data_IF_118452778701
#
_entry.id   IF_118452778701
#
_cell.length_a   1.000
_cell.length_b   1.000
_cell.length_c   1.000
_cell.angle_alpha   90.00
_cell.angle_beta   90.00
_cell.angle_gamma   90.00
#
_symmetry.space_group_name_H-M   'P 1'
#
loop_
_entity.id
_entity.type
_entity.pdbx_description
1 polymer ?
#
# COMPACT_ATOMS: atom_id res chain seq x y z
N UNK A 1 7.85 4.60 -10.10
CA UNK A 1 6.97 4.41 -9.98
C UNK A 1 6.63 4.35 -8.25
N UNK A 2 6.99 4.04 -7.11
CA UNK A 2 7.20 4.50 -5.56
C UNK A 2 7.44 5.76 -5.49
N UNK A 3 8.59 6.46 -6.08
CA UNK A 3 9.02 7.52 -6.13
C UNK A 3 7.96 8.18 -6.39
N UNK A 4 7.63 8.12 -7.55
CA UNK A 4 6.11 9.33 -8.25
C UNK A 4 4.71 9.08 -7.33
N UNK A 5 4.33 7.75 -6.80
CA UNK A 5 3.72 8.19 -5.42
C UNK A 5 3.60 9.04 -4.26
N UNK A 6 5.45 8.73 -3.85
CA UNK A 6 5.76 9.63 -2.73
C UNK A 6 5.82 11.47 -3.43
N UNK A 7 6.26 11.62 -4.62
CA UNK A 7 5.95 12.90 -5.08
C UNK A 7 4.97 13.12 -4.99
N UNK A 8 3.72 11.98 -5.58
CA UNK A 8 2.40 12.65 -5.47
C UNK A 8 1.97 13.20 -3.78
N UNK A 9 2.63 12.86 -2.82
CA UNK A 9 1.92 12.81 -1.24
C UNK A 9 2.62 14.16 -0.76
N UNK A 10 3.70 14.68 -1.28
CA UNK A 10 4.89 15.36 -1.26
C UNK A 10 3.68 16.68 -1.62
N UNK A 11 3.58 16.50 -3.38
CA UNK A 11 2.30 17.73 -4.03
C UNK A 11 1.76 17.62 -3.11
N UNK A 12 0.72 17.14 -2.76
CA UNK A 12 -0.64 17.44 -2.34
C UNK A 12 -0.50 18.16 -0.38
N UNK A 13 1.13 17.66 0.16
CA UNK A 13 1.29 18.10 1.50
C UNK A 13 1.75 20.10 0.83
N UNK A 14 2.33 20.03 -0.16
CA UNK A 14 2.90 21.45 -0.20
C UNK A 14 1.93 22.39 -1.17
N UNK A 15 0.89 21.81 -1.06
CA UNK A 15 0.04 22.40 -1.88
C UNK A 15 -1.74 22.14 -0.80
N UNK A 16 -1.62 22.11 0.14
CA UNK A 16 -2.20 21.56 1.05
C UNK A 16 -3.36 22.67 1.01
N UNK A 17 -3.10 24.48 1.42
CA UNK A 17 -3.59 25.01 1.66
C UNK A 17 -4.52 25.80 0.27
N UNK A 18 -3.83 25.62 -0.86
CA UNK A 18 -4.64 25.56 -2.16
C UNK A 18 -5.56 25.46 -2.51
N UNK A 19 -5.80 23.69 -1.86
CA UNK A 19 -7.05 22.62 -2.14
C UNK A 19 -7.88 22.62 -1.38
N UNK A 20 -7.75 23.35 -0.09
CA UNK A 20 -8.05 22.51 0.98
C UNK A 20 -7.81 21.39 1.68
N UNK A 21 -7.03 20.88 1.30
CA UNK A 21 -6.59 19.23 2.10
C UNK A 21 -5.91 19.45 3.17
N UNK A 22 -6.15 18.57 3.96
CA UNK A 22 -5.26 19.05 5.87
C UNK A 22 -4.08 18.08 4.72
N UNK A 23 -3.39 18.43 5.24
CA UNK A 23 -2.20 17.98 4.95
C UNK A 23 -1.06 16.63 5.90
N UNK A 24 -2.01 17.04 7.10
CA UNK A 24 -1.96 15.66 8.49
C UNK A 24 -2.55 14.47 8.36
N UNK A 25 -3.73 14.55 7.21
CA UNK A 25 -4.72 13.66 7.11
C UNK A 25 -4.61 12.95 5.81
N UNK A 26 -3.67 12.19 5.19
CA UNK A 26 -3.77 11.79 3.92
C UNK A 26 -3.65 10.43 3.47
N UNK A 27 -4.47 9.62 2.95
CA UNK A 27 -4.89 8.07 3.03
C UNK A 27 -4.21 7.93 1.14
N UNK A 28 -4.08 7.01 1.75
CA UNK A 28 -3.76 5.52 0.20
C UNK A 28 -4.61 4.43 -0.10
N UNK A 29 -4.98 4.37 -1.15
CA UNK A 29 -5.75 3.04 -1.31
C UNK A 29 -5.83 2.71 -3.19
N UNK A 30 -5.64 1.08 -3.60
CA UNK A 30 -5.19 0.90 -4.96
C UNK A 30 -5.28 -0.78 -4.96
N UNK A 31 -5.54 -1.23 -5.86
CA UNK A 31 -5.74 -2.64 -6.29
C UNK A 31 -4.43 -3.39 -6.65
N UNK A 32 -4.75 -4.38 -6.94
CA UNK A 32 -3.24 -5.40 -7.83
C UNK A 32 -1.70 -4.15 -7.17
N UNK A 33 -0.94 -4.28 -8.54
CA UNK A 33 -0.01 -3.22 -8.12
C UNK A 33 -0.06 -2.41 -7.86
N UNK A 34 -1.45 -1.46 -8.16
CA UNK A 34 -1.31 -0.22 -7.23
C UNK A 34 -1.75 -0.59 -5.59
N UNK A 35 -2.16 -1.70 -5.27
CA UNK A 35 -2.39 -2.21 -3.83
C UNK A 35 -1.24 -2.68 -3.32
N UNK A 36 0.24 -2.88 -4.07
CA UNK A 36 1.62 -3.22 -3.51
C UNK A 36 2.16 -1.84 -3.47
N UNK A 37 1.96 -0.79 -4.40
CA UNK A 37 2.86 0.53 -4.25
C UNK A 37 2.15 1.28 -2.66
N UNK A 38 0.33 1.13 -2.49
CA UNK A 38 -0.06 1.80 -1.71
C UNK A 38 0.55 1.25 0.00
N UNK A 39 0.97 -0.20 -0.30
CA UNK A 39 1.80 -0.88 1.08
C UNK A 39 2.67 -0.55 1.12
N UNK A 40 3.85 -0.89 -0.06
CA UNK A 40 4.74 0.19 0.02
C UNK A 40 5.10 1.62 0.49
N UNK A 41 4.16 2.36 -0.14
CA UNK A 41 4.38 3.90 -0.46
C UNK A 41 3.95 4.09 1.79
N UNK A 42 2.79 3.16 2.09
CA UNK A 42 3.27 2.89 3.66
C UNK A 42 4.07 2.19 4.56
N UNK A 43 4.55 1.38 3.98
CA UNK A 43 6.16 1.20 4.61
C UNK A 43 7.32 1.86 4.49
N UNK A 44 7.59 2.70 3.68
CA UNK A 44 8.92 2.99 2.81
C UNK A 44 9.00 4.57 3.82
N UNK A 45 8.01 5.09 4.68
CA UNK A 45 8.76 6.37 5.32
C UNK A 45 10.17 6.65 5.93
N UNK A 46 10.78 7.23 5.55
CA UNK A 46 12.39 7.74 6.01
C UNK A 46 13.34 6.63 5.02
N UNK A 47 13.14 5.42 4.34
CA UNK A 47 13.75 5.05 3.46
C UNK A 47 14.79 5.37 2.44
N UNK A 48 15.72 6.12 2.40
CA UNK A 48 16.68 7.34 2.09
C UNK A 48 16.24 6.28 0.36
N UNK A 49 17.00 5.25 0.06
CA UNK A 49 16.72 4.79 -1.44
C UNK A 49 15.22 4.30 -2.30
N UNK A 50 14.21 4.39 -1.49
CA UNK A 50 12.88 4.85 -2.04
C UNK A 50 12.51 6.44 -2.05
N UNK A 51 12.85 7.48 -1.69
CA UNK A 51 12.41 8.52 -1.48
C UNK A 51 12.00 9.22 -2.51
N UNK A 52 13.08 8.80 -3.11
CA UNK A 52 13.26 10.25 -4.70
C UNK A 52 13.24 11.73 -4.33
N UNK A 53 13.80 12.73 -5.38
CA UNK A 53 13.59 13.97 -5.31
C UNK A 53 12.48 14.64 -5.58
N UNK A 54 11.65 14.10 -6.46
CA UNK A 54 10.43 14.74 -6.98
C UNK A 54 9.41 15.24 -5.99
N UNK A 55 8.95 16.63 -6.82
CA UNK A 55 7.36 16.56 -6.26
C UNK A 55 7.58 17.01 -4.74
N UNK A 56 8.55 18.27 -4.65
CA UNK A 56 8.34 18.90 -3.43
C UNK A 56 9.32 18.37 -2.17
N UNK A 57 10.77 17.78 -2.65
CA UNK A 57 11.12 16.93 -1.87
C UNK A 57 11.51 17.58 -0.16
N UNK A 58 11.11 18.69 0.17
CA UNK A 58 11.56 19.84 1.39
C UNK A 58 10.17 18.89 2.30
N UNK A 59 8.90 18.38 1.96
CA UNK A 59 7.66 18.05 2.31
C UNK A 59 8.24 16.15 2.64
N UNK A 60 7.25 15.78 3.86
CA UNK A 60 7.05 14.58 3.85
C UNK A 60 6.55 13.86 3.15
N UNK A 61 6.86 12.50 2.73
CA UNK A 61 6.02 11.64 1.90
C UNK A 61 5.28 10.74 2.67
N UNK A 62 4.92 10.40 4.06
CA UNK A 62 4.41 9.72 4.61
C UNK A 62 2.76 9.76 4.23
N UNK A 63 2.28 8.49 4.85
CA UNK A 63 0.49 8.78 4.96
C UNK A 63 0.08 8.16 6.12
N UNK A 64 -0.81 8.42 6.29
CA UNK A 64 -1.74 8.10 7.36
C UNK A 64 -2.21 6.89 7.64
N UNK A 65 -2.74 6.63 6.33
CA UNK A 65 -3.32 5.34 6.37
C UNK A 65 -3.25 4.83 4.95
N UNK A 66 -3.12 3.23 5.30
CA UNK A 66 -3.27 2.26 4.01
C UNK A 66 -4.81 1.66 4.02
N UNK A 67 -4.97 1.53 2.61
CA UNK A 67 -5.95 0.37 1.98
C UNK A 67 -5.94 -0.20 0.66
N UNK A 68 -4.24 -1.31 0.88
CA UNK A 68 -3.92 -1.80 -0.20
C UNK A 68 -4.88 -3.04 -0.46
N UNK A 69 -5.01 -3.38 -1.55
CA UNK A 69 -6.30 -4.46 -2.67
C UNK A 69 -5.65 -5.38 -2.99
N UNK A 70 -5.62 -6.94 -3.14
CA UNK A 70 -5.51 -7.73 -3.96
C UNK A 70 -3.65 -7.49 -4.09
N UNK A 71 -3.05 -6.98 -3.00
CA UNK A 71 -1.48 -6.71 -3.04
C UNK A 71 -0.42 -7.71 -2.41
N UNK A 72 0.60 -7.83 -3.43
CA UNK A 72 1.23 -8.67 -3.13
C UNK A 72 2.48 -7.39 -2.01
N UNK A 73 3.06 -8.38 -0.85
CA UNK A 73 3.91 -7.65 0.11
C UNK A 73 5.00 -8.20 0.29
N UNK A 74 5.11 -9.57 0.23
CA UNK A 74 6.20 -10.38 -0.02
C UNK A 74 7.04 -10.35 -1.26
N UNK A 75 7.86 -9.80 -1.84
CA UNK A 75 8.42 -10.23 -3.17
C UNK A 75 9.97 -11.23 -2.97
N UNK A 76 10.29 -11.51 -1.56
CA UNK A 76 11.02 -12.52 -1.39
C UNK A 76 10.74 -13.59 -1.44
N UNK A 77 9.62 -14.20 -1.14
CA UNK A 77 8.53 -15.31 -0.82
C UNK A 77 9.23 -16.37 -2.42
N UNK A 78 8.93 -17.82 -1.72
CA UNK A 78 9.35 -18.56 -2.65
C UNK A 78 8.30 -18.77 -3.95
N UNK A 79 6.84 -18.51 -3.76
CA UNK A 79 6.18 -17.81 -5.30
C UNK A 79 6.35 -16.97 -6.02
N UNK A 80 6.93 -15.70 -5.39
CA UNK A 80 7.38 -14.75 -6.23
C UNK A 80 8.47 -15.57 -7.39
N UNK A 81 9.58 -16.15 -6.56
CA UNK A 81 10.79 -16.79 -6.91
C UNK A 81 10.18 -17.21 -8.05
N UNK A 82 9.18 -18.47 -7.85
CA UNK A 82 8.81 -19.33 -9.07
C UNK A 82 8.25 -18.49 -9.99
N UNK A 83 7.19 -17.62 -9.74
CA UNK A 83 6.69 -16.76 -10.93
C UNK A 83 7.41 -15.66 -11.81
N UNK A 84 8.45 -15.26 -11.01
CA UNK A 84 9.35 -14.51 -11.80
C UNK A 84 10.03 -14.80 -12.64
N UNK A 85 10.29 -16.50 -12.23
CA UNK A 85 11.47 -17.41 -13.23
C UNK A 85 10.34 -17.92 -14.43
N UNK A 86 9.06 -18.03 -14.14
CA UNK A 86 8.01 -18.60 -14.89
C UNK A 86 7.94 -17.83 -16.63
N UNK A 87 8.24 -18.57 -17.43
CA UNK A 87 7.84 -17.51 -18.83
C UNK A 87 7.18 -17.36 -19.19
N UNK A 88 5.53 -17.67 -18.78
CA UNK A 88 4.04 -17.34 -19.21
C UNK A 88 4.10 -16.33 -18.23
N UNK A 89 4.10 -16.42 -17.06
CA UNK A 89 3.79 -15.39 -15.94
C UNK A 89 4.61 -14.75 -15.04
N UNK A 90 5.91 -14.70 -15.64
CA UNK A 90 7.08 -14.04 -14.82
C UNK A 90 7.55 -12.50 -15.82
N UNK A 91 6.63 -12.54 -17.28
CA UNK A 91 6.91 -11.30 -17.67
C UNK A 91 6.75 -9.99 -17.08
N UNK A 92 5.83 -10.03 -17.04
CA UNK A 92 5.46 -8.38 -15.94
C UNK A 92 6.50 -8.06 -14.62
N UNK A 93 6.93 -9.12 -13.92
CA UNK A 93 7.99 -9.15 -12.93
C UNK A 93 8.92 -8.75 -13.39
N UNK A 94 10.02 -9.27 -14.11
CA UNK A 94 11.11 -9.05 -14.90
C UNK A 94 10.75 -7.81 -15.69
N UNK A 95 9.86 -7.34 -16.18
CA UNK A 95 9.89 -5.35 -17.13
C UNK A 95 9.56 -5.05 -15.81
N UNK A 96 9.39 -4.90 -14.94
CA UNK A 96 9.13 -4.31 -13.28
C UNK A 96 10.35 -4.12 -12.25
N UNK A 97 10.84 -5.53 -12.56
CA UNK A 97 11.85 -5.72 -11.44
C UNK A 97 12.98 -5.85 -11.94
N UNK A 98 13.15 -6.11 -13.35
CA UNK A 98 14.53 -5.70 -13.98
C UNK A 98 15.41 -7.40 -14.28
N UNK A 99 14.32 -8.05 -13.27
CA UNK A 99 15.10 -9.42 -13.62
C UNK A 99 14.06 -10.57 -13.00
N UNK A 100 14.66 -11.99 -13.04
CA UNK A 100 14.03 -12.78 -11.83
C UNK A 100 14.45 -12.06 -10.31
N UNK A 101 13.47 -12.80 -9.56
CA UNK A 101 14.16 -12.82 -7.78
C UNK A 101 15.76 -13.11 -7.43
N UNK A 102 15.68 -14.28 -8.55
CA UNK A 102 17.09 -14.65 -8.30
C UNK A 102 18.04 -14.21 -8.84
N UNK A 103 18.14 -13.54 -10.12
CA UNK A 103 19.00 -12.53 -11.12
C UNK A 103 19.08 -10.97 -9.89
N UNK A 104 18.11 -10.64 -9.19
CA UNK A 104 17.87 -9.13 -8.85
C UNK A 104 17.30 -9.20 -7.27
N UNK A 105 17.68 -10.15 -6.18
CA UNK A 105 17.90 -10.10 -4.98
C UNK A 105 17.35 -8.60 -4.46
N UNK A 106 18.08 -8.23 -4.31
CA UNK A 106 18.25 -6.70 -3.84
C UNK A 106 16.79 -5.62 -4.25
N UNK A 107 16.79 -5.75 -5.63
CA UNK A 107 15.50 -4.85 -6.16
C UNK A 107 14.16 -5.74 -5.21
N UNK A 108 13.86 -7.24 -5.89
CA UNK A 108 13.12 -7.59 -5.44
C UNK A 108 13.11 -7.26 -3.34
N UNK A 109 13.93 -7.08 -2.93
CA UNK A 109 14.10 -6.87 -1.84
C UNK A 109 13.69 -5.11 -1.51
N UNK A 110 14.43 -4.02 -1.96
CA UNK A 110 14.11 -3.06 -2.11
C UNK A 110 12.47 -2.84 -2.40
N UNK A 111 11.87 -3.35 -3.22
CA UNK A 111 9.90 -3.35 -3.68
C UNK A 111 9.26 -4.22 -2.99
N UNK A 112 10.05 -4.88 -1.39
CA UNK A 112 8.47 -5.88 -0.84
C UNK A 112 8.42 -5.04 0.34
N UNK A 113 7.15 -4.27 0.62
CA UNK A 113 6.83 -3.75 1.30
C UNK A 113 7.06 -4.44 2.85
N UNK A 114 6.98 -5.92 2.84
CA UNK A 114 6.87 -6.65 4.19
C UNK A 114 8.73 -6.21 4.93
N UNK A 115 9.58 -5.65 3.71
CA UNK A 115 11.13 -5.77 3.96
C UNK A 115 11.30 -4.63 4.98
N UNK A 116 10.80 -3.70 4.68
CA UNK A 116 10.57 -1.76 5.47
C UNK A 116 9.52 -1.70 6.55
N UNK A 117 8.81 -2.81 7.06
CA UNK A 117 7.80 -2.79 7.65
C UNK A 117 8.34 -2.56 9.24
N UNK A 118 8.14 -1.63 9.89
CA UNK A 118 8.32 -1.12 11.45
C UNK A 118 7.05 -0.46 12.41
N UNK A 119 7.37 -0.34 13.78
CA UNK A 119 6.64 0.19 14.35
C UNK A 119 5.83 1.34 14.20
N UNK A 120 6.73 2.34 13.38
CA UNK A 120 6.11 3.81 12.74
C UNK A 120 5.31 3.65 11.99
N UNK A 121 4.89 2.64 11.19
CA UNK A 121 4.16 2.15 10.06
C UNK A 121 2.76 3.11 10.37
N UNK A 122 1.56 3.67 9.39
CA UNK A 122 0.53 4.09 9.52
C UNK A 122 -0.36 2.79 9.52
N UNK A 123 -1.52 2.27 10.49
CA UNK A 123 -2.64 1.47 9.99
C UNK A 123 -3.20 0.87 8.77
N UNK A 124 -3.24 -0.12 8.46
CA UNK A 124 -3.70 -0.25 7.26
C UNK A 124 -4.46 -1.60 6.87
N UNK A 125 -5.55 -1.14 6.26
CA UNK A 125 -6.29 -2.27 6.12
C UNK A 125 -6.79 -2.93 4.51
N UNK A 126 -5.90 -4.31 4.44
CA UNK A 126 -6.41 -5.06 3.14
C UNK A 126 -7.32 -5.70 3.13
N UNK A 127 -7.79 -5.83 1.62
CA UNK A 127 -8.87 -6.39 0.97
C UNK A 127 -8.06 -7.32 -0.26
N UNK A 128 -8.63 -8.77 -0.06
CA UNK A 128 -9.08 -9.50 -1.04
C UNK A 128 -9.98 -10.42 -1.46
N UNK A 129 -10.25 -10.90 -2.77
CA UNK A 129 -11.36 -12.02 -3.37
C UNK A 129 -10.70 -13.19 -2.84
N UNK A 130 -11.36 -13.89 -1.92
CA UNK A 130 -11.32 -15.20 -1.66
C UNK A 130 -10.55 -16.13 -2.77
N UNK A 131 -11.12 -15.66 -4.34
CA UNK A 131 -10.56 -16.37 -5.20
C UNK A 131 -9.28 -16.02 -5.97
N UNK A 132 -8.96 -14.81 -5.15
CA UNK A 132 -7.49 -14.32 -5.63
C UNK A 132 -6.53 -15.44 -5.50
N UNK A 133 -5.39 -15.02 -5.86
CA UNK A 133 -4.04 -15.44 -5.22
C UNK A 133 -3.54 -15.53 -3.40
N UNK A 134 -4.08 -16.85 -2.84
CA UNK A 134 -3.49 -16.34 -1.34
C UNK A 134 -1.94 -15.36 -1.09
N UNK A 135 -1.49 -15.56 -1.63
CA UNK A 135 -0.55 -14.51 -1.49
C UNK A 135 -0.79 -12.75 -1.54
N UNK A 136 -1.96 -12.21 -1.85
CA UNK A 136 -2.38 -10.92 -1.77
C UNK A 136 -3.18 -10.89 -0.42
N UNK A 137 -3.61 -11.62 0.27
CA UNK A 137 -4.10 -11.74 1.58
C UNK A 137 -3.11 -11.56 2.85
N UNK A 138 -1.79 -11.27 2.42
CA UNK A 138 -0.66 -10.54 3.47
C UNK A 138 -0.22 -11.13 4.42
N UNK A 139 -0.72 -12.40 4.67
CA UNK A 139 -0.47 -12.94 5.98
C UNK A 139 0.83 -12.59 6.86
N UNK A 140 1.91 -13.10 5.67
CA UNK A 140 3.39 -13.31 6.95
C UNK A 140 3.14 -11.91 6.88
N UNK A 141 2.94 -10.41 6.21
CA UNK A 141 2.93 -9.12 6.77
C UNK A 141 2.24 -8.80 7.75
N UNK A 142 1.27 -9.16 8.06
CA UNK A 142 -0.29 -8.95 9.21
C UNK A 142 0.67 -9.60 10.04
N UNK A 143 0.73 -10.56 10.51
CA UNK A 143 1.92 -11.74 11.40
C UNK A 143 3.06 -10.33 11.84
N UNK A 144 3.72 -10.30 11.20
CA UNK A 144 5.10 -9.45 11.34
C UNK A 144 4.70 -7.84 11.87
N UNK A 145 3.53 -7.28 11.58
CA UNK A 145 2.91 -5.96 11.87
C UNK A 145 2.13 -6.38 12.96
N UNK A 146 2.11 -7.23 13.53
CA UNK A 146 1.14 -7.58 14.97
C UNK A 146 2.11 -8.03 15.82
N UNK A 147 3.28 -8.28 14.99
CA UNK A 147 4.50 -8.64 16.50
C UNK A 147 4.85 -7.34 16.80
N UNK A 148 4.89 -6.12 15.31
CA UNK A 148 5.19 -4.89 16.03
C UNK A 148 4.12 -3.72 16.93
N UNK A 149 3.04 -4.29 16.95
CA UNK A 149 1.95 -3.58 17.54
C UNK A 149 1.51 -2.57 16.38
N UNK A 150 1.51 -2.76 14.91
CA UNK A 150 1.06 -1.92 13.90
C UNK A 150 -0.31 -2.19 13.92
N UNK A 151 -1.36 -1.47 13.65
CA UNK A 151 -3.18 -1.69 13.27
C UNK A 151 -3.01 -1.97 12.28
N UNK A 152 -3.54 -3.58 12.02
CA UNK A 152 -3.89 -4.47 10.75
C UNK A 152 -4.85 -4.64 10.34
N UNK A 153 -6.05 -4.93 9.70
CA UNK A 153 -6.74 -5.73 9.01
C UNK A 153 -7.14 -6.10 7.77
N UNK A 154 -8.57 -7.34 7.82
CA UNK A 154 -8.10 -7.73 6.32
C UNK A 154 -9.55 -8.02 5.93
N UNK A 155 -10.33 -7.86 4.77
CA UNK A 155 -12.00 -8.10 4.65
C UNK A 155 -11.59 -9.05 3.38
N UNK A 156 -11.92 -10.10 3.41
CA UNK A 156 -12.04 -11.17 1.99
C UNK A 156 -13.25 -11.12 1.95
N UNK A 157 -13.45 -10.71 0.35
CA UNK A 157 -14.58 -10.81 -0.13
C UNK A 157 -15.24 -12.27 -0.62
N UNK A 158 -16.12 -12.88 0.03
CA UNK A 158 -16.44 -13.71 -0.77
C UNK A 158 -16.64 -13.97 -2.20
N UNK A 159 -16.73 -14.87 -2.43
CA UNK A 159 -16.28 -15.91 -3.97
C UNK A 159 -15.40 -14.36 -5.21
N UNK A 160 -14.94 -13.61 -4.47
CA UNK A 160 -14.59 -12.67 -5.24
C UNK A 160 -12.77 -13.18 -5.89
N UNK A 161 -13.53 -12.99 -7.35
CA UNK A 161 -11.22 -13.21 -7.76
C UNK A 161 -10.45 -12.13 -7.64
N UNK A 162 -9.73 -11.51 -8.45
CA UNK A 162 -8.78 -11.02 -8.22
C UNK A 162 -9.24 -9.21 -8.97
N UNK A 163 -10.08 -9.52 -9.55
CA UNK A 163 -10.72 -7.95 -10.37
C UNK A 163 -12.09 -7.70 -10.08
N UNK A 164 -12.22 -7.64 -8.85
CA UNK A 164 -13.66 -7.60 -8.04
C UNK A 164 -13.94 -6.49 -8.09
N UNK A 165 -13.46 -5.40 -8.67
CA UNK A 165 -13.73 -3.96 -8.32
C UNK A 165 -14.42 -3.69 -9.59
N UNK A 166 -14.49 -4.84 -10.63
CA UNK A 166 -15.39 -4.68 -12.07
C UNK A 166 -16.81 -5.28 -11.57
N UNK A 167 -17.41 -5.56 -10.52
CA UNK A 167 -19.02 -5.91 -10.21
C UNK A 167 -18.88 -5.38 -9.00
N UNK A 168 -20.35 -4.90 -9.46
CA UNK A 168 -21.49 -3.62 -8.28
C UNK A 168 -21.30 -3.77 -7.24
N UNK A 169 -21.39 -5.00 -6.57
CA UNK A 169 -21.86 -5.80 -5.15
C UNK A 169 -20.20 -5.41 -4.69
N UNK A 170 -19.54 -5.98 -5.00
CA UNK A 170 -17.96 -6.31 -4.46
C UNK A 170 -17.14 -4.67 -4.16
N UNK A 171 -18.01 -4.23 -5.70
CA UNK A 171 -17.15 -2.65 -5.44
C UNK A 171 -18.08 -1.86 -4.16
N UNK A 172 -19.13 -2.03 -3.86
CA UNK A 172 -19.53 -0.92 -2.59
C UNK A 172 -19.29 -1.58 -1.84
N UNK A 173 -19.27 -3.07 -1.71
CA UNK A 173 -18.48 -3.41 0.16
C UNK A 173 -16.68 -3.06 -0.28
N UNK A 174 -15.93 -2.79 -1.24
CA UNK A 174 -15.15 -2.12 -0.91
C UNK A 174 -15.39 -1.08 -0.19
N UNK A 175 -15.76 -0.14 -1.05
CA UNK A 175 -16.83 1.33 -1.09
C UNK A 175 -16.68 1.78 0.48
N UNK A 176 -17.65 0.96 0.71
CA UNK A 176 -18.06 0.80 2.30
C UNK A 176 -17.00 0.51 3.55
N UNK A 177 -16.28 -0.25 2.85
CA UNK A 177 -15.18 -0.90 4.15
C UNK A 177 -13.98 0.35 4.16
N UNK A 178 -13.59 0.69 2.51
CA UNK A 178 -12.21 1.85 2.79
C UNK A 178 -12.92 3.52 3.37
N UNK A 179 -14.36 4.20 3.22
CA UNK A 179 -14.37 4.66 3.71
C UNK A 179 -15.21 4.55 5.17
N UNK A 180 -15.79 3.53 6.12
CA UNK A 180 -15.16 3.29 7.55
C UNK A 180 -13.64 3.30 7.97
N UNK A 181 -12.78 2.78 7.52
CA UNK A 181 -11.46 2.75 7.46
C UNK A 181 -10.87 4.22 7.28
N UNK A 182 -10.96 5.04 6.39
CA UNK A 182 -10.51 6.36 6.54
C UNK A 182 -11.26 7.28 7.30
N UNK A 183 -12.51 7.40 7.26
CA UNK A 183 -13.08 8.21 8.80
C UNK A 183 -12.77 7.73 9.85
N UNK A 184 -12.29 6.42 10.39
CA UNK A 184 -11.65 6.13 11.42
C UNK A 184 -10.29 6.66 11.72
N UNK A 185 -9.66 6.36 10.82
CA UNK A 185 -7.68 6.88 10.83
C UNK A 185 -7.69 7.86 10.96
N UNK A 186 -8.60 8.67 9.71
CA UNK A 186 -8.29 10.27 9.26
C UNK A 186 -9.79 11.03 9.62
N UNK A 187 -10.54 11.15 9.95
CA UNK A 187 -11.98 11.75 10.66
C UNK A 187 -11.68 11.92 12.07
N UNK A 188 -10.56 11.84 12.99
CA UNK A 188 -10.83 12.46 14.03
C UNK A 188 -10.15 13.83 14.02
N UNK A 189 -11.28 14.83 14.09
CA UNK A 189 -10.78 15.90 14.56
C UNK A 189 -10.24 16.31 15.38
N UNK A 190 -8.44 16.66 15.44
CA UNK A 190 -7.88 17.53 16.98
C UNK A 190 -9.22 18.60 16.87
N UNK A 191 -9.72 18.67 18.00
CA UNK A 191 -10.31 20.12 18.44
C UNK A 191 -10.20 21.18 17.73
N UNK A 192 -11.56 20.96 16.56
CA UNK A 192 -11.46 22.70 16.16
C UNK A 192 -11.67 23.31 17.58
N UNK A 193 -10.95 24.40 17.55
CA UNK A 193 -11.00 25.18 18.78
C UNK A 193 -12.51 26.06 18.81
N UNK A 194 -13.33 26.37 19.75
CA UNK A 194 -13.64 27.31 19.68
C UNK A 194 -13.34 28.54 19.55
N UNK A 195 -14.15 29.23 18.30
CA UNK A 195 -14.05 30.62 17.67
C UNK A 195 -15.27 30.88 17.91
N UNK A 196 -15.42 32.16 18.28
CA UNK A 196 -16.07 32.98 19.35
C UNK A 196 -17.32 33.67 19.01
#
# INVERSE_FOLDING_TARGET
QIQDCKAAVRFLRANAKQYGINADQIGAIGLSAGGHLVALLGTSNGVPALEGNGGNAGFSSGIQAAFPMGAQTDLLSLRTREISASTDRGGIWRKFLRGTQSDQPATYRLASPLTHLDQSDPPCWFMAGEKDDPSTHADSFRQHAKSLGVPMGLTILEDAPHGFLNQQDWFDEMLETADRFFSKQLGQEGNLADEP
#
